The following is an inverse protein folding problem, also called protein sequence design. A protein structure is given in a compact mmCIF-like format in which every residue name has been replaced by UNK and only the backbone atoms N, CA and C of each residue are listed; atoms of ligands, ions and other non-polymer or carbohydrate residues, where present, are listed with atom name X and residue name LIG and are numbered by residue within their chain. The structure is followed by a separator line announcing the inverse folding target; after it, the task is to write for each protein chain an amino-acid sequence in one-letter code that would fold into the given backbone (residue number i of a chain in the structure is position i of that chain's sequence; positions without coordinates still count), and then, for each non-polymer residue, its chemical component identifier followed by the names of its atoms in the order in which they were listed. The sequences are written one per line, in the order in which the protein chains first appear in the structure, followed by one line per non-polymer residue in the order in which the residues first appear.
data_IF_840285635040
#
_entry.id   IF_840285635040
#
_cell.length_a   1.000
_cell.length_b   1.000
_cell.length_c   1.000
_cell.angle_alpha   90.00
_cell.angle_beta   90.00
_cell.angle_gamma   90.00
#
_symmetry.space_group_name_H-M   'P 1'
#
loop_
_entity.id
_entity.type
_entity.pdbx_description
1 polymer ?
#
# COMPACT_ATOMS: atom_id res chain seq x y z
N UNK A 1 4.14 -2.08 2.33
CA UNK A 1 2.99 -2.75 1.66
C UNK A 1 1.97 -2.41 1.39
N UNK A 2 1.22 -3.23 0.44
CA UNK A 2 -0.07 -2.88 -0.50
C UNK A 2 -1.09 -4.00 -1.30
N UNK A 3 -1.93 -3.87 -1.07
CA UNK A 3 -3.09 -5.30 -2.15
C UNK A 3 -2.50 -5.25 -3.36
N UNK A 4 -1.78 -3.58 -4.26
CA UNK A 4 -1.64 -3.79 -5.61
C UNK A 4 0.04 -3.67 -5.23
N UNK A 5 0.84 -5.05 -5.53
CA UNK A 5 2.46 -4.90 -5.38
C UNK A 5 2.90 -4.67 -7.03
N UNK A 6 3.93 -4.37 -6.73
CA UNK A 6 5.13 -4.20 -7.99
C UNK A 6 6.13 -5.50 -7.10
N UNK A 7 7.10 -5.47 -6.24
CA UNK A 7 7.72 -6.29 -5.65
C UNK A 7 6.92 -7.11 -4.60
N UNK A 8 6.69 -8.81 -4.84
CA UNK A 8 5.84 -9.35 -4.16
C UNK A 8 6.62 -9.46 -2.81
N UNK A 9 7.27 -9.11 -2.19
CA UNK A 9 7.90 -8.91 -1.16
C UNK A 9 7.22 -7.88 -0.14
N UNK A 10 6.26 -6.73 -0.66
CA UNK A 10 5.63 -6.05 -0.40
C UNK A 10 4.11 -6.73 0.02
N UNK A 11 3.92 -7.68 -0.22
CA UNK A 11 2.47 -8.50 -0.05
C UNK A 11 2.23 -8.50 1.26
N UNK A 12 0.81 -8.19 1.73
CA UNK A 12 0.59 -8.00 3.02
C UNK A 12 0.17 -9.23 3.78
N UNK A 13 0.75 -9.30 4.93
CA UNK A 13 0.13 -10.28 6.15
C UNK A 13 -1.29 -10.22 6.55
N UNK A 14 -2.14 -10.79 6.93
CA UNK A 14 -3.08 -10.84 7.45
C UNK A 14 -3.57 -9.63 8.33
N UNK A 15 -3.16 -9.48 9.21
CA UNK A 15 -3.06 -7.94 9.73
C UNK A 15 -2.85 -6.40 8.95
N UNK A 16 -2.05 -6.67 7.96
CA UNK A 16 -1.67 -5.43 7.07
C UNK A 16 -2.70 -5.53 5.76
N UNK A 17 -3.50 -7.06 5.30
CA UNK A 17 -4.52 -6.71 4.52
C UNK A 17 -5.51 -6.42 4.66
N UNK A 18 -5.68 -6.80 6.24
CA UNK A 18 -7.20 -5.48 7.39
C UNK A 18 -7.42 -4.08 7.30
N UNK A 19 -6.03 -4.07 7.91
CA UNK A 19 -5.65 -2.29 8.07
C UNK A 19 -5.72 -1.85 6.02
N UNK A 20 -5.12 -2.69 5.70
CA UNK A 20 -5.37 -2.02 4.15
C UNK A 20 -7.19 -1.56 3.84
N UNK A 21 -7.22 -2.99 3.70
CA UNK A 21 -9.00 -3.08 3.52
C UNK A 21 -9.74 -1.98 4.10
N UNK A 22 -9.61 -1.64 5.08
CA UNK A 22 -10.23 -0.71 6.54
C UNK A 22 -9.85 0.77 5.75
N UNK A 23 -8.52 0.81 5.32
CA UNK A 23 -8.11 2.26 4.81
C UNK A 23 -8.76 2.40 3.39
N UNK A 24 -8.88 1.39 2.54
CA UNK A 24 -9.88 1.72 1.44
C UNK A 24 -11.83 1.92 1.63
N UNK A 25 -12.38 1.19 2.81
CA UNK A 25 -13.82 1.47 3.29
C UNK A 25 -13.97 2.49 3.26
N UNK A 26 -13.08 3.78 4.33
CA UNK A 26 -12.62 5.03 5.30
C UNK A 26 -12.17 5.82 3.94
N UNK A 27 -11.61 5.63 3.13
CA UNK A 27 -11.44 6.20 1.81
C UNK A 27 -12.81 6.28 1.15
N UNK A 28 -13.55 5.44 0.57
CA UNK A 28 -14.71 5.55 -0.16
C UNK A 28 -16.35 6.41 1.32
N UNK A 29 -16.08 6.66 2.15
CA UNK A 29 -16.76 7.13 2.87
C UNK A 29 -16.18 8.70 2.79
N UNK A 30 -15.24 8.82 2.31
CA UNK A 30 -14.72 10.24 1.76
C UNK A 30 -13.57 10.41 3.06
N UNK A 31 -13.32 10.15 3.92
CA UNK A 31 -11.79 10.18 4.66
C UNK A 31 -10.74 10.75 3.52
N UNK A 32 -10.02 11.72 4.55
CA UNK A 32 -8.74 11.78 3.73
C UNK A 32 -7.61 10.99 3.59
N UNK A 33 -7.46 10.43 2.67
CA UNK A 33 -6.47 9.01 3.10
C UNK A 33 -4.72 9.90 3.46
N UNK A 34 -4.43 11.12 3.29
CA UNK A 34 -2.69 11.65 3.74
C UNK A 34 -3.00 11.45 5.39
N UNK A 35 -4.84 11.57 6.63
CA UNK A 35 -4.91 10.94 7.64
C UNK A 35 -4.72 9.80 7.90
N UNK A 36 -4.81 8.88 7.02
CA UNK A 36 -5.23 7.47 8.00
C UNK A 36 -4.25 6.78 8.12
N UNK A 37 -4.44 6.37 9.58
CA UNK A 37 -3.38 5.59 10.21
C UNK A 37 -4.17 4.32 11.12
N UNK A 38 -3.71 3.86 11.77
CA UNK A 38 -3.79 2.74 12.72
C UNK A 38 -2.83 2.14 13.53
N UNK A 39 -3.19 2.04 14.25
CA UNK A 39 -2.15 1.42 15.43
C UNK A 39 -3.03 0.33 16.75
N UNK A 40 -2.38 -0.57 16.84
CA UNK A 40 -2.67 -1.98 17.88
C UNK A 40 -1.63 -2.26 18.38
N UNK A 41 -1.99 -2.90 19.50
CA UNK A 41 -0.94 -4.19 20.26
C UNK A 41 -1.54 -5.69 19.59
N UNK A 42 -0.85 -6.32 19.18
CA UNK A 42 -1.31 -7.69 18.76
C UNK A 42 -0.40 -8.63 19.69
N UNK A 43 -0.36 -9.94 19.80
CA UNK A 43 -0.24 -11.09 20.46
C UNK A 43 0.55 -11.77 19.48
N UNK A 44 1.79 -12.18 19.14
CA UNK A 44 2.15 -12.95 17.80
C UNK A 44 2.94 -13.94 18.29
N UNK A 45 2.70 -15.23 18.53
CA UNK A 45 3.62 -16.20 19.09
C UNK A 45 3.95 -16.37 20.68
N UNK A 46 2.70 -15.80 21.25
CA UNK A 46 2.65 -15.25 22.91
C UNK A 46 3.97 -14.03 23.36
N UNK A 47 4.13 -13.60 22.61
CA UNK A 47 4.94 -11.59 22.72
C UNK A 47 4.31 -10.68 22.12
N UNK A 48 3.80 -9.95 22.73
CA UNK A 48 2.95 -9.05 22.23
C UNK A 48 3.96 -7.92 21.46
N UNK A 49 3.43 -7.84 20.31
CA UNK A 49 4.11 -6.43 19.08
C UNK A 49 3.03 -4.93 19.27
N UNK A 50 3.93 -4.15 19.09
CA UNK A 50 3.15 -2.70 18.61
C UNK A 50 3.12 -2.43 17.25
N UNK A 51 2.36 -2.69 16.51
CA UNK A 51 2.60 -2.28 14.86
C UNK A 51 1.26 -0.90 14.72
N UNK A 52 1.84 -0.65 13.46
CA UNK A 52 1.34 0.87 12.90
C UNK A 52 1.91 1.02 11.80
N UNK A 53 0.55 1.08 10.92
CA UNK A 53 0.53 1.48 9.40
C UNK A 53 0.02 3.22 9.29
N UNK A 54 0.67 3.65 8.07
CA UNK A 54 -0.29 4.53 8.08
C UNK A 54 -0.39 4.18 5.96
N UNK A 55 -1.29 5.38 6.00
CA UNK A 55 -1.36 5.37 4.38
C UNK A 55 -0.76 5.75 3.67
N UNK A 56 -0.60 5.69 2.03
CA UNK A 56 0.40 6.42 1.24
C UNK A 56 -0.61 6.99 0.18
N UNK A 57 -1.29 7.78 -0.07
CA UNK A 57 -2.20 8.29 -1.16
C UNK A 57 -0.98 8.91 -1.87
N UNK A 58 -1.76 8.94 -3.51
CA UNK A 58 -0.69 8.87 -4.93
C UNK A 58 -1.20 10.27 -5.20
N UNK A 59 0.60 11.10 -5.25
CA UNK A 59 0.22 12.44 -6.27
C UNK A 59 0.39 12.23 -7.47
N UNK A 60 0.56 13.16 -7.98
CA UNK A 60 0.62 13.11 -9.74
C UNK A 60 2.38 12.82 -10.30
N UNK A 61 3.40 12.69 -9.43
CA UNK A 61 4.27 12.28 -9.43
C UNK A 61 4.14 10.62 -9.34
N UNK A 62 3.72 10.00 -8.85
CA UNK A 62 3.53 8.83 -8.58
C UNK A 62 2.48 8.21 -10.13
N UNK A 63 1.58 9.20 -10.58
CA UNK A 63 1.06 8.44 -11.62
C UNK A 63 1.98 8.09 -13.02
N UNK A 64 3.26 8.67 -12.40
CA UNK A 64 4.16 8.38 -13.96
C UNK A 64 4.54 7.30 -14.15
N UNK A 65 4.63 6.41 -13.10
CA UNK A 65 4.36 4.89 -13.11
C UNK A 65 3.56 3.77 -12.84
N UNK A 66 2.78 4.44 -11.81
CA UNK A 66 1.85 3.98 -11.69
C UNK A 66 0.52 4.21 -11.83
N UNK A 67 -0.07 5.01 -12.71
CA UNK A 67 -1.11 5.03 -13.75
C UNK A 67 -1.60 4.23 -14.35
N UNK A 68 -2.84 4.21 -15.07
CA UNK A 68 -3.33 3.61 -16.08
C UNK A 68 -2.61 3.80 -17.23
N UNK A 69 -2.11 4.98 -17.90
CA UNK A 69 -1.38 5.39 -18.98
C UNK A 69 0.14 5.84 -18.38
N UNK A 70 1.24 5.61 -19.12
CA UNK A 70 2.36 5.70 -18.40
C UNK A 70 3.36 5.51 -19.89
N UNK A 71 4.41 5.79 -20.22
CA UNK A 71 5.41 6.15 -21.14
C UNK A 71 5.81 5.08 -21.31
N UNK A 72 5.79 4.90 -22.83
CA UNK A 72 5.89 3.55 -23.30
C UNK A 72 7.65 2.86 -23.34
N UNK A 73 8.91 3.96 -22.73
CA UNK A 73 9.83 3.52 -22.30
C UNK A 73 9.65 3.27 -20.55
N UNK A 74 9.09 3.54 -20.08
CA UNK A 74 8.51 3.10 -18.50
C UNK A 74 7.92 1.63 -18.46
N UNK A 75 7.16 1.66 -19.21
CA UNK A 75 6.18 0.08 -19.38
C UNK A 75 7.19 -1.05 -20.01
N UNK A 76 8.07 -0.65 -20.77
CA UNK A 76 9.12 -1.64 -21.40
C UNK A 76 10.02 -2.24 -20.26
N UNK A 77 10.41 -1.17 -19.16
CA UNK A 77 11.43 -1.46 -18.00
C UNK A 77 10.71 -2.53 -16.83
N UNK A 78 9.26 -1.87 -17.36
CA UNK A 78 8.66 -2.27 -15.99
C UNK A 78 7.95 -3.65 -16.27
N UNK A 79 8.12 -4.09 -17.43
CA UNK A 79 7.86 -5.44 -17.99
C UNK A 79 8.76 -6.61 -17.66
N UNK A 80 10.13 -5.71 -17.84
CA UNK A 80 11.36 -7.01 -17.37
C UNK A 80 11.77 -7.00 -16.06
N UNK A 81 11.70 -5.89 -15.07
CA UNK A 81 11.69 -6.08 -14.40
C UNK A 81 11.13 -6.50 -13.06
N UNK A 82 9.90 -5.99 -13.58
CA UNK A 82 8.64 -6.49 -12.16
C UNK A 82 7.63 -7.38 -13.25
N UNK A 83 7.73 -8.75 -13.82
CA UNK A 83 7.11 -9.11 -15.11
C UNK A 83 5.33 -9.54 -14.42
N UNK A 84 5.90 -9.82 -12.96
CA UNK A 84 4.29 -9.69 -12.31
C UNK A 84 3.79 -8.46 -11.33
N UNK A 85 4.00 -7.29 -11.83
CA UNK A 85 4.04 -6.28 -11.30
C UNK A 85 2.05 -5.46 -11.05
N UNK A 86 1.60 -5.65 -10.12
CA UNK A 86 0.29 -5.36 -10.11
C UNK A 86 -0.28 -3.65 -10.07
N UNK A 87 0.62 -2.75 -9.19
CA UNK A 87 0.87 -1.65 -9.39
C UNK A 87 0.49 -0.52 -10.02
N UNK A 88 -0.56 -0.80 -11.04
CA UNK A 88 -0.89 0.10 -11.93
C UNK A 88 -2.53 0.70 -12.23
N UNK A 89 -2.80 1.65 -12.70
CA UNK A 89 -4.33 2.19 -13.07
C UNK A 89 -4.89 2.76 -12.03
N UNK A 90 -4.05 3.47 -10.90
CA UNK A 90 -4.15 4.21 -10.09
C UNK A 90 -4.60 5.98 -10.21
N UNK A 91 -5.40 6.71 -9.56
CA UNK A 91 -5.77 7.74 -9.86
C UNK A 91 -5.22 8.48 -8.50
N UNK A 92 -5.01 10.16 -9.02
CA UNK A 92 -4.62 10.65 -7.89
C UNK A 92 -5.36 10.66 -6.72
N UNK A 93 -4.91 10.65 -5.27
CA UNK A 93 -5.89 10.62 -4.01
C UNK A 93 -5.99 8.83 -3.99
N UNK A 94 -5.63 8.22 -4.95
CA UNK A 94 -5.54 6.96 -4.18
C UNK A 94 -4.75 6.52 -3.08
N UNK A 95 -5.22 5.12 -2.45
CA UNK A 95 -4.25 4.45 -1.56
C UNK A 95 -3.20 3.48 -2.60
N UNK A 96 -1.76 4.36 -2.52
CA UNK A 96 -0.51 3.39 -3.51
C UNK A 96 -0.64 1.98 -2.42
N UNK A 97 -0.87 1.91 -0.98
CA UNK A 97 -0.63 1.50 0.00
C UNK A 97 -0.30 1.83 1.26
N UNK A 98 0.60 0.87 2.14
CA UNK A 98 0.96 1.71 3.28
C UNK A 98 2.41 1.35 3.66
N UNK A 99 2.69 2.72 4.79
CA UNK A 99 4.03 2.08 5.72
C UNK A 99 3.55 1.45 6.91
N UNK A 100 4.26 0.07 7.24
CA UNK A 100 4.23 -0.64 8.37
C UNK A 100 5.42 -1.08 9.17
N UNK A 101 5.07 -0.69 10.64
CA UNK A 101 6.39 -0.97 11.37
C UNK A 101 5.60 -1.51 12.44
N UNK A 102 6.83 -2.51 12.64
CA UNK A 102 6.28 -4.01 14.23
C UNK A 102 7.65 -3.17 14.81
N UNK A 103 7.36 -3.07 16.39
CA UNK A 103 8.09 -3.24 17.22
C UNK A 103 7.71 -3.96 18.40
N UNK A 104 8.62 -4.85 18.92
CA UNK A 104 8.33 -5.95 19.91
C UNK A 104 8.29 -4.65 21.06
N UNK A 105 7.36 -5.41 21.89
CA UNK A 105 6.95 -4.68 23.49
C UNK A 105 7.76 -5.15 24.52
#
# INVERSE_FOLDING_TARGET
TSLKVRNPNNEPDAWERKVLESFEQRKQQGEDVKKMEFAEVVTVDGKQEFRYMKAIPTGKVCLQCHGAQIKPEVEAVLKQEYPRDQARGFRQGDIRGAFTITRPR
#
